data_IF_216705712008
#
_entry.id   IF_216705712008
#
_cell.length_a   1.000
_cell.length_b   1.000
_cell.length_c   1.000
_cell.angle_alpha   90.00
_cell.angle_beta   90.00
_cell.angle_gamma   90.00
#
_symmetry.space_group_name_H-M   'P 1'
#
loop_
_entity.id
_entity.type
_entity.pdbx_description
1 polymer ?
#
# COMPACT_ATOMS: atom_id res chain seq x y z
N UNK A 1 18.36 -10.72 0.06
CA UNK A 1 18.31 -10.18 -1.05
C UNK A 1 17.67 -8.87 -1.89
N UNK A 2 18.50 -8.60 -2.53
CA UNK A 2 17.74 -7.03 -3.12
C UNK A 2 16.30 -7.68 -4.25
N UNK A 3 15.55 -6.49 -3.76
CA UNK A 3 14.52 -6.77 -5.28
C UNK A 3 14.50 -6.74 -6.51
N UNK A 4 14.20 -7.65 -6.71
CA UNK A 4 14.57 -8.20 -8.24
C UNK A 4 13.28 -8.37 -9.11
N UNK A 5 13.36 -8.11 -10.20
CA UNK A 5 12.38 -8.75 -10.82
C UNK A 5 11.68 -9.96 -10.83
N UNK A 6 12.74 -11.00 -10.72
CA UNK A 6 12.56 -12.34 -10.58
C UNK A 6 12.01 -12.83 -9.13
N UNK A 7 12.53 -12.03 -8.39
CA UNK A 7 11.97 -11.79 -6.61
C UNK A 7 10.46 -11.74 -6.45
N UNK A 8 9.93 -10.85 -7.42
CA UNK A 8 8.64 -10.15 -7.40
C UNK A 8 7.55 -11.29 -8.34
N UNK A 9 8.11 -11.52 -9.15
CA UNK A 9 7.00 -12.80 -10.24
C UNK A 9 7.08 -14.09 -9.59
N UNK A 10 8.35 -14.23 -9.19
CA UNK A 10 8.29 -15.94 -8.40
C UNK A 10 7.58 -15.44 -7.28
N UNK A 11 6.70 -14.78 -6.52
CA UNK A 11 6.57 -14.80 -5.12
C UNK A 11 5.14 -13.81 -5.64
N UNK A 12 4.75 -13.14 -6.76
CA UNK A 12 3.15 -12.74 -6.49
C UNK A 12 2.04 -13.88 -6.74
N UNK A 13 2.32 -14.79 -6.71
CA UNK A 13 0.89 -16.08 -6.15
C UNK A 13 0.88 -15.96 -5.04
N UNK A 14 1.24 -15.40 -3.78
CA UNK A 14 1.42 -16.31 -2.30
C UNK A 14 0.19 -14.80 -1.97
N UNK A 15 0.29 -13.82 -2.26
CA UNK A 15 -0.72 -12.68 -1.48
C UNK A 15 -1.40 -12.99 -0.64
N UNK A 16 -1.32 -13.34 0.89
CA UNK A 16 -2.26 -13.92 1.85
C UNK A 16 -2.90 -12.42 2.48
N UNK A 17 -3.91 -12.63 2.46
CA UNK A 17 -4.61 -11.65 3.70
C UNK A 17 -4.87 -10.03 3.00
N UNK A 18 -5.08 -9.94 1.28
CA UNK A 18 -5.72 -8.97 0.68
C UNK A 18 -6.58 -7.97 1.56
N UNK A 19 -7.45 -8.38 2.47
CA UNK A 19 -8.59 -7.38 3.18
C UNK A 19 -7.91 -6.69 3.97
N UNK A 20 -7.59 -7.23 4.74
CA UNK A 20 -6.69 -6.32 5.96
C UNK A 20 -6.22 -4.91 5.32
N UNK A 21 -5.13 -5.69 4.42
CA UNK A 21 -4.21 -4.37 3.10
C UNK A 21 -4.96 -3.67 2.82
N UNK A 22 -6.30 -3.97 1.99
CA UNK A 22 -7.26 -3.09 1.21
C UNK A 22 -8.01 -2.15 2.05
N UNK A 23 -8.52 -2.72 3.66
CA UNK A 23 -9.16 -1.53 4.55
C UNK A 23 -8.31 -0.47 5.05
N UNK A 24 -7.34 -1.20 5.70
CA UNK A 24 -6.30 0.53 5.69
C UNK A 24 -5.64 1.28 4.54
N UNK A 25 -5.51 0.59 3.40
CA UNK A 25 -5.69 1.62 2.05
C UNK A 25 -6.78 2.59 1.86
N UNK A 26 -7.87 1.89 2.18
CA UNK A 26 -9.27 2.19 1.20
C UNK A 26 -9.18 3.79 2.93
N UNK A 27 -9.25 3.42 4.08
CA UNK A 27 -9.11 4.66 5.23
C UNK A 27 -8.49 5.08 4.93
N UNK A 28 -7.38 5.15 4.71
CA UNK A 28 -6.14 6.12 4.32
C UNK A 28 -6.77 7.46 2.90
N UNK A 29 -7.22 6.78 1.76
CA UNK A 29 -7.55 7.16 0.55
C UNK A 29 -8.73 8.11 1.41
N UNK A 30 -9.55 7.93 2.06
CA UNK A 30 -10.77 8.61 2.62
C UNK A 30 -10.49 9.90 3.64
N UNK A 31 -9.33 9.67 4.50
CA UNK A 31 -8.50 10.28 5.77
C UNK A 31 -8.21 11.39 4.34
N UNK A 32 -7.74 10.97 3.28
CA UNK A 32 -6.74 11.82 2.69
C UNK A 32 -7.82 12.95 1.78
N UNK A 33 -9.07 12.10 1.20
CA UNK A 33 -9.77 12.90 0.66
C UNK A 33 -10.67 13.89 1.66
N UNK A 34 -11.19 13.12 3.10
CA UNK A 34 -11.66 14.53 4.11
C UNK A 34 -10.46 15.84 4.00
N UNK A 35 -9.02 15.19 4.33
CA UNK A 35 -8.21 16.11 4.33
C UNK A 35 -8.04 17.45 3.81
N UNK A 36 -8.47 17.11 2.06
CA UNK A 36 -8.06 18.01 1.14
C UNK A 36 -9.62 18.29 0.69
N UNK A 37 -10.74 17.70 1.17
CA UNK A 37 -11.70 18.71 1.12
C UNK A 37 -12.19 20.01 2.04
N UNK A 38 -11.93 19.40 3.38
CA UNK A 38 -11.73 20.42 4.23
C UNK A 38 -13.41 20.59 5.03
N UNK A 39 -14.29 21.54 4.91
CA UNK A 39 -15.59 22.38 4.57
C UNK A 39 -16.34 22.21 3.25
N UNK A 40 -15.65 21.99 2.17
CA UNK A 40 -15.90 21.80 1.14
C UNK A 40 -16.83 20.86 0.59
N UNK A 41 -17.73 21.01 -0.93
CA UNK A 41 -17.83 19.64 -1.33
C UNK A 41 -17.68 19.80 -2.91
N UNK A 42 -17.37 18.51 -3.24
CA UNK A 42 -16.79 18.36 -4.33
C UNK A 42 -17.20 17.28 -5.33
N UNK A 43 -17.95 17.02 -6.64
CA UNK A 43 -18.06 15.61 -7.26
C UNK A 43 -16.96 14.67 -7.40
N UNK A 44 -16.16 15.23 -7.59
CA UNK A 44 -14.33 13.95 -7.32
C UNK A 44 -13.53 14.82 -6.46
N UNK A 45 -12.47 14.02 -5.80
CA UNK A 45 -11.41 14.45 -5.50
C UNK A 45 -10.38 13.75 -5.59
N UNK A 46 -8.78 13.98 -6.31
CA UNK A 46 -7.68 13.03 -6.94
C UNK A 46 -6.86 13.20 -5.39
N UNK A 47 -5.85 12.22 -5.01
CA UNK A 47 -5.10 11.38 -4.16
C UNK A 47 -4.06 11.10 -4.70
N UNK A 48 -2.98 11.93 -4.31
CA UNK A 48 -1.91 11.64 -5.03
C UNK A 48 -0.92 10.44 -4.03
N UNK A 49 -0.67 8.95 -4.94
CA UNK A 49 -0.35 8.03 -3.83
C UNK A 49 1.03 7.45 -4.70
N UNK A 50 1.82 7.13 -3.59
CA UNK A 50 3.38 6.67 -4.41
C UNK A 50 3.38 5.09 -3.11
N UNK A 51 4.19 4.11 -4.32
CA UNK A 51 3.96 2.94 -3.51
C UNK A 51 5.19 2.17 -3.52
N UNK A 52 6.12 2.08 -2.34
CA UNK A 52 7.07 1.06 -2.34
C UNK A 52 6.89 -0.38 -2.00
N UNK A 53 8.22 -1.02 -2.97
CA UNK A 53 8.28 -2.22 -2.57
C UNK A 53 9.39 -2.85 -2.22
N UNK A 54 9.61 -3.42 -1.29
CA UNK A 54 11.17 -3.77 -0.34
C UNK A 54 10.83 -5.64 -0.22
N UNK A 55 12.08 -6.22 -0.57
CA UNK A 55 12.36 -7.21 0.27
C UNK A 55 12.19 -7.10 1.91
N UNK A 56 11.33 -8.31 2.41
CA UNK A 56 11.37 -8.26 4.03
C UNK A 56 12.01 -9.23 4.48
N UNK A 57 13.47 -8.87 4.97
CA UNK A 57 14.18 -10.52 5.36
C UNK A 57 13.79 -11.34 5.97
N UNK A 58 13.32 -11.20 7.10
CA UNK A 58 13.37 -11.99 8.22
C UNK A 58 12.55 -13.49 8.35
N UNK A 59 11.64 -13.36 6.94
CA UNK A 59 10.84 -14.24 6.83
C UNK A 59 10.64 -14.70 5.28
N UNK A 60 11.69 -14.01 4.02
CA UNK A 60 11.67 -14.43 2.85
C UNK A 60 10.40 -13.54 2.33
N UNK A 61 10.09 -12.63 2.66
CA UNK A 61 8.31 -11.96 2.50
C UNK A 61 8.61 -10.60 1.71
N UNK A 62 7.74 -10.35 0.73
CA UNK A 62 7.65 -8.78 0.16
C UNK A 62 6.70 -7.99 0.56
N UNK A 63 7.71 -6.70 1.39
CA UNK A 63 7.23 -5.41 1.69
C UNK A 63 6.14 -4.71 0.87
N UNK A 64 5.06 -3.80 0.75
CA UNK A 64 4.82 -3.28 0.03
C UNK A 64 4.00 -2.26 1.03
N UNK A 65 4.64 -1.14 0.66
CA UNK A 65 3.98 0.31 1.48
C UNK A 65 3.04 1.29 0.44
N UNK A 66 2.14 1.42 0.82
CA UNK A 66 1.47 2.85 0.20
C UNK A 66 1.60 4.10 0.89
N UNK A 67 2.06 4.98 0.03
CA UNK A 67 2.23 6.53 1.07
C UNK A 67 1.24 7.48 0.14
N UNK A 68 -0.23 8.04 1.73
CA UNK A 68 -1.09 8.80 1.02
C UNK A 68 -0.55 9.87 1.87
N UNK A 69 -0.71 10.93 1.13
CA UNK A 69 -0.42 12.51 2.04
C UNK A 69 0.62 11.80 3.08
N UNK A 70 1.92 11.37 2.56
CA UNK A 70 3.32 11.06 3.83
C UNK A 70 2.67 10.52 4.63
N UNK A 71 2.05 9.56 5.01
CA UNK A 71 1.53 8.40 5.43
C UNK A 71 1.55 7.40 5.25
N UNK A 72 2.42 6.24 5.66
CA UNK A 72 2.82 4.58 5.55
C UNK A 72 1.92 3.40 5.97
N UNK A 73 1.44 2.79 4.69
CA UNK A 73 0.93 1.72 5.23
C UNK A 73 1.23 1.06 4.42
N UNK A 74 1.97 -0.26 5.20
CA UNK A 74 2.73 -0.81 4.71
C UNK A 74 2.35 -2.45 5.12
N UNK A 75 2.02 -3.38 4.46
CA UNK A 75 1.72 -4.41 4.62
C UNK A 75 2.79 -5.26 4.20
N UNK A 76 3.03 -7.20 4.53
CA UNK A 76 4.10 -7.95 4.53
C UNK A 76 3.22 -8.63 3.57
N UNK A 77 3.59 -9.46 2.78
CA UNK A 77 3.12 -11.09 2.01
C UNK A 77 4.28 -12.28 2.34
N UNK A 78 3.89 -12.80 3.68
CA UNK A 78 4.54 -14.30 3.83
C UNK A 78 4.55 -15.13 2.46
N UNK A 79 5.69 -15.15 1.91
CA UNK A 79 5.86 -15.98 0.63
C UNK A 79 5.83 -17.36 0.94
#
# INVERSE_FOLDING_TARGET
MPVSKKYLDDHKATLHTPESWARALAEQVMNAGIAKLGEKSAESVSIDAQFHVSAYEPKGCIRICGVINGIYICYHVNI
#
